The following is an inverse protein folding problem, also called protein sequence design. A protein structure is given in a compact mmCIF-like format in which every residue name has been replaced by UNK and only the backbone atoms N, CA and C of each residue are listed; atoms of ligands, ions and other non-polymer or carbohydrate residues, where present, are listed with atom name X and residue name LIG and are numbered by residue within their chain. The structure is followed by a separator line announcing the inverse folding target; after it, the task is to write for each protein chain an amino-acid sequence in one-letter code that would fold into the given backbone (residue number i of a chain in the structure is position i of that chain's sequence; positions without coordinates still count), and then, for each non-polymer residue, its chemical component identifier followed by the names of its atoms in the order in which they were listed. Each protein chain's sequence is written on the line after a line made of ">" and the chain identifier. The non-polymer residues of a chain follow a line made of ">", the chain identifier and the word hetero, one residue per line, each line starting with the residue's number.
data_IF_538494451911
#
_entry.id   IF_538494451911
#
_cell.length_a   1.000
_cell.length_b   1.000
_cell.length_c   1.000
_cell.angle_alpha   90.00
_cell.angle_beta   90.00
_cell.angle_gamma   90.00
#
_symmetry.space_group_name_H-M   'P 1'
#
loop_
_entity.id
_entity.type
_entity.pdbx_description
1 polymer ?
#
# COMPACT_ATOMS: atom_id res chain seq x y z
N UNK A 1 7.69 19.75 5.57
CA UNK A 1 6.60 19.95 6.39
C UNK A 1 5.58 20.23 5.04
N UNK A 2 5.09 19.15 5.04
CA UNK A 2 3.69 19.42 3.55
C UNK A 2 2.56 18.86 3.59
N UNK A 3 1.79 20.52 4.15
CA UNK A 3 0.57 20.87 4.55
C UNK A 3 -0.38 19.33 3.61
N UNK A 4 -0.96 18.53 4.13
CA UNK A 4 -1.98 17.48 3.36
C UNK A 4 -3.02 18.37 3.40
N UNK A 5 -3.20 18.98 2.33
CA UNK A 5 -4.44 19.65 1.68
C UNK A 5 -5.72 19.53 1.54
N UNK A 6 -6.64 20.25 2.60
CA UNK A 6 -7.96 19.94 2.52
C UNK A 6 -8.80 19.40 1.32
N UNK A 7 -7.94 19.10 0.09
CA UNK A 7 -8.31 18.83 -1.15
C UNK A 7 -8.47 17.03 -1.20
N UNK A 8 -8.12 16.42 -0.80
CA UNK A 8 -7.91 14.62 0.01
C UNK A 8 -8.86 14.15 0.36
N UNK A 9 -9.28 15.14 1.76
CA UNK A 9 -10.83 14.72 1.98
C UNK A 9 -11.71 14.16 1.45
N UNK A 10 -11.87 15.23 0.27
CA UNK A 10 -13.54 14.63 -0.55
C UNK A 10 -12.92 13.38 -1.80
N UNK A 11 -12.06 13.06 -2.03
CA UNK A 11 -11.28 12.30 -3.20
C UNK A 11 -11.25 10.53 -2.65
N UNK A 12 -11.28 10.76 -1.58
CA UNK A 12 -11.07 8.98 -0.51
C UNK A 12 -11.98 8.76 -0.55
N UNK A 13 -13.45 9.53 -0.62
CA UNK A 13 -14.64 8.47 0.42
C UNK A 13 -15.09 7.04 0.00
N UNK A 14 -14.50 6.70 -1.36
CA UNK A 14 -15.07 5.56 -1.67
C UNK A 14 -14.32 4.38 -1.23
N UNK A 15 -13.00 4.72 -1.33
CA UNK A 15 -11.94 3.66 -0.67
C UNK A 15 -11.40 3.82 0.57
N UNK A 16 -11.78 4.59 1.24
CA UNK A 16 -10.81 4.80 2.89
C UNK A 16 -10.80 4.18 3.67
N UNK A 17 -11.71 3.22 3.51
CA UNK A 17 -12.04 1.82 4.31
C UNK A 17 -10.72 1.01 4.02
N UNK A 18 -10.86 0.53 2.67
CA UNK A 18 -9.44 -0.11 1.93
C UNK A 18 -8.09 0.60 2.62
N UNK A 19 -7.85 1.83 1.75
CA UNK A 19 -7.06 3.07 2.22
C UNK A 19 -6.54 2.54 3.78
N UNK A 20 -7.02 2.80 5.10
CA UNK A 20 -6.77 2.16 5.96
C UNK A 20 -6.09 1.36 6.49
N UNK A 21 -6.90 -0.19 5.82
CA UNK A 21 -6.45 -1.42 6.13
C UNK A 21 -4.92 -1.45 5.66
N UNK A 22 -4.72 -0.85 4.24
CA UNK A 22 -3.69 -1.62 3.79
C UNK A 22 -2.76 -0.93 4.45
N UNK A 23 -2.57 0.60 4.78
CA UNK A 23 -1.39 1.38 5.63
C UNK A 23 -1.99 0.41 7.57
N UNK A 24 -2.61 0.01 8.07
CA UNK A 24 -2.40 -0.35 9.18
C UNK A 24 -1.83 -2.10 8.81
N UNK A 25 -2.03 -2.75 7.79
CA UNK A 25 -1.36 -3.72 7.38
C UNK A 25 0.27 -3.81 6.90
N UNK A 26 0.75 -2.60 6.35
CA UNK A 26 2.09 -1.97 5.99
C UNK A 26 2.45 -2.06 7.42
N UNK A 27 1.99 -1.00 8.15
CA UNK A 27 2.78 -0.63 9.66
C UNK A 27 2.94 -2.07 10.50
N UNK A 28 2.07 -2.71 10.87
CA UNK A 28 2.10 -4.26 11.37
C UNK A 28 3.37 -5.26 10.78
N UNK A 29 3.43 -4.78 9.35
CA UNK A 29 4.85 -5.61 8.98
C UNK A 29 5.73 -5.13 8.95
N UNK A 30 6.14 -3.45 9.11
CA UNK A 30 7.44 -2.85 9.44
C UNK A 30 7.56 -3.57 10.64
N UNK A 31 6.65 -3.23 12.23
CA UNK A 31 6.81 -3.08 13.54
C UNK A 31 7.10 -4.55 13.99
N UNK A 32 6.54 -5.69 12.80
CA UNK A 32 6.06 -6.92 13.18
C UNK A 32 6.85 -7.99 12.39
N UNK A 33 7.85 -8.03 11.82
CA UNK A 33 8.53 -8.80 10.47
C UNK A 33 8.05 -10.58 10.88
N UNK A 34 7.48 -10.77 11.85
CA UNK A 34 7.04 -12.20 12.03
C UNK A 34 6.01 -12.61 11.73
N UNK A 35 5.28 -11.55 11.80
CA UNK A 35 3.26 -10.93 11.38
C UNK A 35 2.82 -11.94 10.66
N UNK A 36 1.58 -12.27 10.47
CA UNK A 36 0.95 -13.30 9.42
C UNK A 36 1.47 -12.58 8.27
N UNK A 37 0.74 -10.83 8.36
CA UNK A 37 0.92 -10.03 7.47
C UNK A 37 2.12 -9.88 6.33
N UNK A 38 3.09 -9.51 7.50
CA UNK A 38 4.65 -9.51 7.04
C UNK A 38 4.91 -10.70 6.02
N UNK A 39 4.29 -11.50 5.92
CA UNK A 39 4.67 -12.98 4.92
C UNK A 39 3.95 -12.01 3.85
N UNK A 40 3.08 -11.82 3.34
CA UNK A 40 2.65 -10.81 2.18
C UNK A 40 3.63 -9.75 1.47
N UNK A 41 4.77 -9.40 2.39
CA UNK A 41 5.89 -8.50 2.12
C UNK A 41 6.82 -9.29 1.91
N UNK A 42 7.78 -8.94 0.76
CA UNK A 42 9.34 -9.32 0.61
C UNK A 42 9.82 -9.24 1.53
N UNK A 43 10.82 -10.45 2.85
CA UNK A 43 11.37 -10.06 3.58
C UNK A 43 12.53 -9.41 3.33
N UNK A 44 12.82 -8.06 2.55
CA UNK A 44 13.74 -6.95 2.25
C UNK A 44 13.50 -5.74 2.84
N UNK A 45 14.46 -5.09 3.28
CA UNK A 45 14.44 -3.68 3.86
C UNK A 45 15.25 -3.14 2.69
N UNK A 46 14.39 -2.10 1.83
CA UNK A 46 12.78 -1.75 2.22
C UNK A 46 11.88 -2.43 1.90
N UNK A 47 11.01 -2.69 2.72
CA UNK A 47 9.61 -3.72 2.16
C UNK A 47 8.74 -3.37 0.93
N UNK A 48 8.68 -4.82 0.29
CA UNK A 48 8.11 -4.21 -1.08
C UNK A 48 6.58 -4.67 -0.95
N UNK A 49 6.02 -3.50 -1.39
CA UNK A 49 4.47 -3.18 -1.83
C UNK A 49 4.60 -3.41 -3.50
N UNK A 50 3.49 -4.42 -3.51
CA UNK A 50 3.04 -5.16 -5.30
C UNK A 50 1.47 -5.03 -5.30
N UNK A 51 0.67 -4.82 -6.38
CA UNK A 51 -0.46 -5.10 -6.82
C UNK A 51 -1.07 -6.70 -5.84
N UNK A 52 -0.20 -7.47 -5.76
CA UNK A 52 -0.28 -8.65 -5.11
C UNK A 52 -0.54 -8.83 -4.12
N UNK A 53 0.49 -7.92 -3.21
CA UNK A 53 -0.04 -7.69 -1.96
C UNK A 53 -1.19 -7.18 -1.54
N UNK A 54 -1.77 -5.93 -2.53
CA UNK A 54 -2.63 -5.14 -2.09
C UNK A 54 -4.01 -6.19 -2.51
N UNK A 55 -4.01 -7.15 -3.25
CA UNK A 55 -4.98 -8.23 -3.57
C UNK A 55 -4.79 -9.07 -2.43
N UNK A 56 -3.83 -9.33 -1.66
CA UNK A 56 -3.69 -10.43 -0.30
C UNK A 56 -4.37 -9.48 0.59
N UNK A 57 -4.23 -8.72 0.86
CA UNK A 57 -4.73 -7.90 2.05
C UNK A 57 -6.27 -7.42 2.05
N UNK A 58 -6.60 -7.28 0.58
CA UNK A 58 -7.97 -6.83 0.22
C UNK A 58 -8.22 -7.14 -1.12
N UNK A 59 -9.04 -8.26 -1.36
CA UNK A 59 -9.13 -8.81 -2.19
C UNK A 59 -10.42 -8.33 -3.47
N UNK A 60 -11.26 -7.97 -2.49
CA UNK A 60 -12.86 -6.73 -2.95
C UNK A 60 -12.21 -5.42 -3.66
N UNK A 61 -11.42 -5.25 -2.76
CA UNK A 61 -10.36 -4.04 -3.69
C UNK A 61 -9.81 -3.92 -4.51
N UNK A 62 -9.04 -5.00 -4.80
CA UNK A 62 -8.31 -5.27 -5.89
C UNK A 62 -9.20 -5.64 -6.95
N UNK A 63 -10.33 -6.58 -7.10
CA UNK A 63 -11.27 -7.11 -8.24
C UNK A 63 -11.73 -5.75 -8.70
N UNK A 64 -11.82 -5.09 -8.18
CA UNK A 64 -12.38 -3.23 -8.47
C UNK A 64 -10.96 -2.30 -8.84
N UNK A 65 -10.59 -2.67 -10.43
CA UNK A 65 -9.13 -1.91 -10.75
C UNK A 65 -9.31 -0.25 -11.28
N UNK A 66 -10.60 0.24 -11.06
CA UNK A 66 -10.24 1.35 -10.40
C UNK A 66 -9.85 2.17 -8.89
N UNK A 67 -10.07 0.71 -7.82
CA UNK A 67 -9.79 0.62 -6.84
C UNK A 67 -8.14 0.52 -6.19
N UNK A 68 -7.85 -0.26 -7.27
CA UNK A 68 -6.08 -0.71 -7.15
C UNK A 68 -5.05 0.34 -7.32
N UNK A 69 -5.97 0.97 -8.78
CA UNK A 69 -4.67 2.39 -9.08
C UNK A 69 -5.31 3.75 -7.90
N UNK A 70 -6.16 3.69 -7.48
CA UNK A 70 -6.13 4.76 -6.62
C UNK A 70 -5.70 4.62 -5.55
N UNK A 71 -5.74 3.75 -4.59
CA UNK A 71 -4.71 3.35 -3.63
C UNK A 71 -3.40 3.61 -3.45
N UNK A 72 -2.67 2.78 -5.03
CA UNK A 72 -1.30 3.07 -5.30
C UNK A 72 -0.51 4.34 -5.15
N UNK A 73 -1.80 4.89 -6.10
CA UNK A 73 -1.81 6.49 -6.63
C UNK A 73 -1.36 7.50 -4.94
N UNK A 74 -2.59 7.40 -4.04
CA UNK A 74 -3.02 7.55 -3.18
C UNK A 74 -1.62 7.69 -1.99
N UNK A 75 -1.27 6.34 -1.16
CA UNK A 75 -0.08 6.04 -1.35
C UNK A 75 1.63 6.56 -1.36
N UNK A 76 1.60 6.92 -2.86
CA UNK A 76 2.76 7.51 -3.18
C UNK A 76 2.53 8.89 -3.48
N UNK A 77 0.82 9.26 -3.42
CA UNK A 77 1.16 10.87 -2.99
C UNK A 77 1.01 11.50 -1.65
N UNK A 78 0.60 10.08 -1.00
CA UNK A 78 1.05 10.33 0.83
C UNK A 78 2.96 10.24 0.91
N UNK A 79 3.58 9.64 -0.04
CA UNK A 79 5.12 9.53 -0.02
C UNK A 79 4.73 7.76 0.89
N UNK A 80 3.75 7.44 1.67
CA UNK A 80 4.16 6.11 2.51
C UNK A 80 4.87 4.96 1.23
N UNK A 81 4.66 4.86 0.28
CA UNK A 81 5.37 4.64 -0.77
C UNK A 81 6.34 5.00 -1.97
N UNK A 82 6.92 4.33 -2.82
CA UNK A 82 8.02 5.51 -3.59
C UNK A 82 7.97 4.13 -4.75
N UNK A 83 8.24 4.30 -5.87
CA UNK A 83 8.48 3.51 -7.04
C UNK A 83 10.12 3.06 -6.91
N UNK A 84 10.09 2.11 -6.81
CA UNK A 84 11.48 0.91 -6.87
C UNK A 84 11.85 0.77 -8.30
N UNK A 85 13.45 1.77 -8.78
CA UNK A 85 13.70 1.76 -9.72
C UNK A 85 14.59 0.69 -10.48
N UNK A 86 14.72 -0.15 -9.04
CA UNK A 86 15.38 -1.90 -9.49
C UNK A 86 14.36 -2.24 -9.83
N UNK A 87 13.38 -2.20 -11.10
CA UNK A 87 12.58 -2.49 -11.29
C UNK A 87 12.74 -4.51 -11.81
N UNK A 88 13.09 -5.45 -10.79
CA UNK A 88 12.84 -6.56 -10.73
C UNK A 88 11.21 -6.65 -11.29
N UNK A 89 10.92 -7.34 -12.38
CA UNK A 89 9.62 -7.74 -12.94
C UNK A 89 8.99 -8.60 -12.51
N UNK A 90 8.68 -8.50 -11.36
CA UNK A 90 8.11 -9.37 -9.99
C UNK A 90 6.72 -10.30 -11.61
N UNK A 91 6.93 -11.14 -11.53
CA UNK A 91 5.51 -12.15 -12.41
C UNK A 91 4.67 -12.42 -11.23
N UNK A 92 3.53 -11.74 -11.49
CA UNK A 92 2.45 -12.16 -10.75
C UNK A 92 2.42 -13.14 -10.00
N UNK A 93 2.02 -13.82 -8.75
CA UNK A 93 2.19 -14.88 -8.55
C UNK A 93 0.63 -15.95 -8.52
N UNK A 94 -0.58 -14.95 -8.82
CA UNK A 94 -1.57 -15.43 -8.92
C UNK A 94 -2.31 -15.98 -10.35
N UNK A 95 -3.15 -16.91 -10.28
CA UNK A 95 -3.81 -17.52 -11.48
C UNK A 95 -3.85 -16.95 -12.31
N UNK A 96 -4.80 -16.09 -12.71
CA UNK A 96 -5.57 -14.99 -13.62
C UNK A 96 -4.54 -13.89 -13.77
N UNK A 97 -3.61 -13.93 -13.12
CA UNK A 97 -2.60 -12.98 -13.71
C UNK A 97 -1.22 -13.12 -13.69
N UNK A 98 -0.88 -15.08 -13.94
CA UNK A 98 0.12 -15.50 -13.55
C UNK A 98 0.66 -15.04 -14.90
N UNK A 99 2.27 -14.83 -14.87
CA UNK A 99 3.20 -14.07 -15.65
C UNK A 99 2.99 -12.63 -16.33
N UNK A 100 2.04 -12.03 -15.75
CA UNK A 100 1.93 -10.48 -15.97
C UNK A 100 3.27 -10.06 -15.09
N UNK A 101 3.23 -8.64 -15.68
CA UNK A 101 4.87 -7.91 -14.93
C UNK A 101 3.58 -6.97 -13.79
N UNK A 102 4.08 -6.95 -12.71
CA UNK A 102 3.42 -5.94 -11.75
C UNK A 102 4.49 -5.06 -11.21
N UNK A 103 4.21 -4.08 -11.15
CA UNK A 103 5.31 -2.94 -10.43
C UNK A 103 5.45 -3.25 -9.10
N UNK A 104 6.78 -2.89 -8.39
CA UNK A 104 7.21 -2.79 -6.91
C UNK A 104 7.34 -1.27 -6.96
N UNK A 105 6.89 -1.21 -5.72
CA UNK A 105 6.96 0.23 -4.77
C UNK A 105 7.39 -0.24 -3.54
N UNK A 106 8.86 0.59 -3.15
CA UNK A 106 9.24 0.22 -1.91
C UNK A 106 8.32 1.14 -0.78
N UNK A 107 8.24 0.75 0.23
CA UNK A 107 7.75 1.29 1.57
C UNK A 107 8.71 2.24 2.21
N UNK A 108 8.76 3.74 1.92
CA UNK A 108 9.99 4.49 3.00
C UNK A 108 9.10 5.10 4.01
N UNK A 109 8.03 5.34 4.16
CA UNK A 109 7.62 5.81 5.29
C UNK A 109 8.40 5.13 6.61
N UNK A 110 8.41 6.02 7.60
CA UNK A 110 8.54 5.24 9.27
C UNK A 110 7.56 4.85 9.48
N UNK A 111 7.36 3.98 10.64
CA UNK A 111 6.43 3.69 10.93
C UNK A 111 4.93 4.68 11.66
N UNK A 112 5.92 6.06 12.54
CA UNK A 112 5.47 7.22 13.25
C UNK A 112 4.68 7.46 11.65
N UNK A 113 5.16 7.84 10.94
CA UNK A 113 4.73 8.53 9.88
C UNK A 113 3.37 7.66 9.08
N UNK A 114 3.48 6.71 8.95
CA UNK A 114 2.08 5.80 8.79
C UNK A 114 0.51 5.80 9.33
N UNK A 115 1.56 6.05 10.95
CA UNK A 115 0.74 6.25 12.27
C UNK A 115 -0.23 7.39 11.89
N UNK A 116 0.95 8.61 11.77
CA UNK A 116 0.04 9.80 11.51
C UNK A 116 -0.80 10.23 10.58
N UNK A 117 -0.60 9.68 8.97
CA UNK A 117 -1.45 8.96 8.03
C UNK A 117 -2.53 8.37 8.04
N UNK A 118 -2.65 7.27 9.09
CA UNK A 118 -3.90 6.45 9.20
C UNK A 118 -5.18 7.58 10.38
N UNK A 119 -4.22 8.03 11.39
CA UNK A 119 -4.81 8.98 12.54
C UNK A 119 -5.88 9.82 11.56
N UNK A 120 -4.87 10.99 10.67
CA UNK A 120 -5.46 11.87 9.56
C UNK A 120 -6.36 11.57 8.74
N UNK A 121 -6.57 10.42 8.39
CA UNK A 121 -7.54 9.60 7.61
C UNK A 121 -9.18 9.54 8.45
N UNK A 122 -8.48 8.55 9.96
CA UNK A 122 -9.69 8.44 10.62
C UNK A 122 -10.16 9.76 11.44
N UNK A 123 -9.74 10.85 11.56
CA UNK A 123 -9.83 11.71 12.26
C UNK A 123 -9.71 11.53 14.10
N UNK A 124 -8.58 10.66 14.02
CA UNK A 124 -8.43 10.23 14.90
C UNK A 124 -7.45 11.10 15.60
#
# INVERSE_FOLDING_TARGET
>A
MTTITKSWKNKIHWYKPALVEVLKAILKAKNSPNSRLARLFPRRRPLIFTADTLYELSPKVYEDTCNTSAIINTLLGLGVIAEHHNTSVVRSKRREAKGRIIREYRVKATSKEIQRVIDEITGS
#
